data_IF_218156674483
#
_entry.id   IF_218156674483
#
_cell.length_a   1.000
_cell.length_b   1.000
_cell.length_c   1.000
_cell.angle_alpha   90.00
_cell.angle_beta   90.00
_cell.angle_gamma   90.00
#
_symmetry.space_group_name_H-M   'P 1'
#
loop_
_entity.id
_entity.type
_entity.pdbx_description
1 polymer ?
#
# COMPACT_ATOMS: atom_id res chain seq x y z
N UNK A 1 -7.51 25.69 13.47
CA UNK A 1 -7.65 26.76 11.86
C UNK A 1 -7.31 25.79 11.23
N UNK A 2 -8.34 26.10 9.72
CA UNK A 2 -8.39 25.13 8.83
C UNK A 2 -7.81 26.02 7.82
N UNK A 3 -7.05 25.48 7.22
CA UNK A 3 -6.07 26.48 6.09
C UNK A 3 -6.39 25.75 4.92
N UNK A 4 -6.95 26.78 3.94
CA UNK A 4 -7.43 26.21 2.13
C UNK A 4 -6.29 26.02 1.62
N UNK A 5 -6.25 25.25 0.55
CA UNK A 5 -5.05 25.00 -0.26
C UNK A 5 -5.83 25.22 -1.44
N UNK A 6 -4.87 25.75 -2.72
CA UNK A 6 -5.62 25.39 -4.00
C UNK A 6 -4.88 24.76 -4.55
N UNK A 7 -5.51 24.54 -5.94
CA UNK A 7 -4.66 23.13 -6.38
C UNK A 7 -3.40 23.81 -6.63
N UNK A 8 -3.01 24.99 -7.26
CA UNK A 8 -1.43 25.43 -7.62
C UNK A 8 -0.47 25.07 -6.45
N UNK A 9 -0.97 25.50 -5.33
CA UNK A 9 -0.20 25.16 -4.21
C UNK A 9 0.01 23.78 -3.77
N UNK A 10 -0.78 22.93 -3.90
CA UNK A 10 -0.88 21.66 -3.88
C UNK A 10 0.29 21.01 -5.25
N UNK A 11 -0.11 21.23 -6.03
CA UNK A 11 1.16 20.78 -7.27
C UNK A 11 2.38 21.18 -7.29
N UNK A 12 2.68 22.47 -6.58
CA UNK A 12 3.77 22.67 -6.80
C UNK A 12 4.51 22.10 -5.45
N UNK A 13 3.69 21.61 -4.76
CA UNK A 13 4.35 20.83 -3.70
C UNK A 13 5.10 19.31 -3.69
N UNK A 14 4.53 18.77 -4.69
CA UNK A 14 4.76 17.57 -5.48
C UNK A 14 6.13 17.51 -6.30
N UNK A 15 7.02 16.87 -5.97
CA UNK A 15 8.58 17.07 -6.62
C UNK A 15 8.22 15.87 -7.59
N UNK A 16 9.07 16.79 -8.66
CA UNK A 16 9.16 15.86 -10.08
C UNK A 16 10.31 14.64 -9.75
N UNK A 17 9.79 13.57 -10.68
CA UNK A 17 10.97 12.89 -10.43
C UNK A 17 12.14 13.09 -11.10
N UNK A 18 13.29 12.34 -10.32
CA UNK A 18 14.30 12.44 -11.33
C UNK A 18 14.50 11.40 -12.83
N UNK A 19 15.04 11.33 -13.35
CA UNK A 19 15.70 10.48 -14.60
C UNK A 19 16.62 9.27 -14.18
N UNK A 20 17.25 9.53 -13.20
CA UNK A 20 17.93 8.40 -12.79
C UNK A 20 17.66 7.91 -10.94
N UNK A 21 16.55 8.19 -11.15
CA UNK A 21 16.07 7.78 -9.44
C UNK A 21 15.95 5.87 -9.88
N UNK A 22 15.74 5.56 -8.31
CA UNK A 22 14.78 4.12 -8.68
C UNK A 22 13.47 4.07 -7.25
N UNK A 23 12.88 2.95 -8.07
CA UNK A 23 11.70 2.64 -7.07
C UNK A 23 11.64 2.95 -5.16
N UNK A 24 13.51 2.79 -5.05
CA UNK A 24 13.22 3.00 -3.21
C UNK A 24 13.58 4.22 -3.03
N UNK A 25 13.49 5.32 -3.93
CA UNK A 25 13.59 6.54 -3.57
C UNK A 25 12.18 7.46 -3.18
N UNK A 26 11.10 6.52 -3.75
CA UNK A 26 9.61 6.72 -3.45
C UNK A 26 8.75 6.25 -2.43
N UNK A 27 9.68 6.02 -1.49
CA UNK A 27 9.01 5.04 -0.06
C UNK A 27 8.43 4.35 -0.72
N UNK A 28 8.33 3.39 0.58
CA UNK A 28 8.15 1.78 0.65
C UNK A 28 6.56 2.01 1.77
N UNK A 29 5.35 1.60 0.90
CA UNK A 29 4.10 1.80 1.75
C UNK A 29 3.96 -0.10 1.71
N UNK A 30 3.76 -0.46 3.21
CA UNK A 30 2.89 -1.80 3.21
C UNK A 30 1.31 -1.08 3.90
N UNK A 31 0.28 -2.21 2.94
CA UNK A 31 -0.65 -2.21 3.40
C UNK A 31 -1.08 -3.67 4.38
N UNK A 32 -1.72 -3.67 5.00
CA UNK A 32 -2.26 -4.85 5.83
C UNK A 32 -3.92 -4.98 6.11
N UNK A 33 -4.26 -5.94 6.01
CA UNK A 33 -5.22 -5.89 5.80
C UNK A 33 -6.33 -7.03 4.65
N UNK A 34 -8.01 -7.22 4.66
CA UNK A 34 -7.98 -8.28 3.76
C UNK A 34 -8.44 -9.44 4.38
N UNK A 35 -9.25 -9.90 5.04
CA UNK A 35 -9.21 -11.31 5.31
C UNK A 35 -10.23 -12.06 4.60
N UNK A 36 -10.97 -13.26 4.76
CA UNK A 36 -11.63 -14.10 4.06
C UNK A 36 -12.69 -13.26 3.67
N UNK A 37 -12.94 -13.20 2.02
CA UNK A 37 -14.29 -12.45 1.68
C UNK A 37 -14.21 -11.09 1.55
N UNK A 38 -13.22 -10.18 2.42
CA UNK A 38 -12.99 -9.13 2.60
C UNK A 38 -11.59 -8.37 2.20
N UNK A 39 -11.35 -8.99 0.75
CA UNK A 39 -10.13 -8.76 0.54
C UNK A 39 -10.31 -7.03 -0.76
N UNK A 40 -11.38 -7.17 -1.15
CA UNK A 40 -11.17 -5.34 -2.10
C UNK A 40 -10.27 -4.06 -1.32
N UNK A 41 -11.05 -3.99 -0.16
CA UNK A 41 -10.26 -2.44 0.43
C UNK A 41 -8.90 -2.31 0.54
N UNK A 42 -8.35 -3.54 0.69
CA UNK A 42 -6.90 -3.83 0.73
C UNK A 42 -6.58 -3.81 -0.53
N UNK A 43 -6.82 -4.52 -1.48
CA UNK A 43 -6.22 -4.61 -3.00
C UNK A 43 -6.66 -2.98 -3.42
N UNK A 44 -7.74 -2.07 -3.41
CA UNK A 44 -7.92 -0.64 -3.74
C UNK A 44 -6.57 0.10 -2.99
N UNK A 45 -6.66 -0.26 -1.63
CA UNK A 45 -5.63 0.57 -0.73
C UNK A 45 -4.43 0.26 -1.74
N UNK A 46 -3.74 -0.89 -1.70
CA UNK A 46 -2.38 -1.10 -2.64
C UNK A 46 -2.44 0.00 -3.70
N UNK A 47 -3.60 -0.41 -4.39
CA UNK A 47 -3.73 0.34 -5.64
C UNK A 47 -3.48 2.04 -5.50
N UNK A 48 -4.12 2.11 -4.95
CA UNK A 48 -4.46 3.85 -4.93
C UNK A 48 -2.29 4.10 -4.38
N UNK A 49 -2.24 3.27 -3.18
CA UNK A 49 -0.59 3.94 -2.82
C UNK A 49 0.31 3.55 -4.07
N UNK A 50 0.04 2.90 -4.95
CA UNK A 50 0.94 2.58 -6.38
C UNK A 50 0.47 4.21 -7.21
N UNK A 51 -1.05 4.11 -7.72
CA UNK A 51 -0.59 5.37 -8.15
C UNK A 51 -0.44 6.66 -8.15
N UNK A 52 -0.91 6.90 -6.26
CA UNK A 52 -0.31 7.86 -5.92
C UNK A 52 0.95 8.39 -6.08
N UNK A 53 2.11 7.16 -6.52
CA UNK A 53 3.30 7.35 -6.47
C UNK A 53 4.42 7.10 -5.76
N UNK A 54 3.83 5.84 -4.77
CA UNK A 54 4.72 4.74 -3.92
C UNK A 54 5.66 3.61 -4.68
N UNK A 55 7.00 4.55 -4.16
CA UNK A 55 7.77 3.12 -5.29
C UNK A 55 7.59 1.54 -5.12
N UNK A 56 7.20 1.51 -4.20
CA UNK A 56 7.00 0.06 -3.56
C UNK A 56 6.30 -0.12 -3.46
N UNK A 57 5.19 -1.13 -3.17
CA UNK A 57 3.63 -1.38 -2.43
C UNK A 57 3.62 -2.86 -2.16
N UNK A 58 3.53 -3.47 -1.04
CA UNK A 58 3.39 -4.35 -0.18
C UNK A 58 2.01 -4.54 0.35
N UNK A 59 1.07 -5.57 -0.03
CA UNK A 59 -0.05 -6.14 0.07
C UNK A 59 0.11 -7.25 1.43
N UNK A 60 -0.39 -7.26 2.40
CA UNK A 60 -0.27 -8.32 3.50
C UNK A 60 -1.67 -8.76 4.30
N UNK A 61 -2.13 -9.96 3.14
CA UNK A 61 -3.68 -10.59 2.82
C UNK A 61 -3.69 -11.41 3.49
N UNK A 62 -4.84 -12.29 3.67
CA UNK A 62 -5.41 -13.25 3.75
C UNK A 62 -5.15 -13.87 2.32
N UNK A 63 -4.34 -15.26 2.81
CA UNK A 63 -3.40 -16.20 1.20
C UNK A 63 -4.55 -16.46 -0.06
N UNK A 64 -6.41 -16.16 0.33
CA UNK A 64 -6.70 -16.20 -0.95
C UNK A 64 -7.22 -14.65 -1.90
N UNK A 65 -6.27 -13.86 -1.35
CA UNK A 65 -6.64 -12.49 -2.07
C UNK A 65 -5.07 -12.19 -2.69
N UNK A 66 -4.26 -13.13 -2.84
CA UNK A 66 -2.97 -13.24 -2.79
C UNK A 66 -2.98 -12.94 -4.48
N UNK A 67 -3.77 -14.11 -4.80
CA UNK A 67 -3.93 -14.01 -6.92
C UNK A 67 -4.93 -12.86 -7.59
N UNK A 68 -5.97 -12.12 -6.21
CA UNK A 68 -6.56 -11.42 -7.10
C UNK A 68 -5.89 -9.75 -6.78
N UNK A 69 -4.93 -10.04 -6.34
CA UNK A 69 -3.86 -8.78 -6.16
C UNK A 69 -3.21 -8.91 -7.37
N UNK A 70 -2.53 -9.78 -7.50
CA UNK A 70 -1.49 -9.82 -9.04
C UNK A 70 -1.69 -9.87 -10.21
N UNK A 71 -3.45 -10.69 -9.95
CA UNK A 71 -3.87 -10.16 -11.34
C UNK A 71 -4.26 -8.94 -11.84
N UNK A 72 -4.56 -8.19 -11.00
CA UNK A 72 -4.96 -6.62 -10.85
C UNK A 72 -3.77 -6.06 -11.19
N UNK A 73 -3.46 -5.79 -10.10
CA UNK A 73 -1.89 -4.77 -10.15
C UNK A 73 -0.60 -5.70 -10.00
N UNK A 74 -0.01 -6.64 -10.65
CA UNK A 74 1.01 -7.19 -10.82
C UNK A 74 2.41 -6.54 -9.62
N UNK A 75 2.49 -5.15 -10.34
CA UNK A 75 3.86 -4.77 -9.60
C UNK A 75 3.03 -4.52 -7.61
N UNK A 76 2.23 -4.89 -7.36
CA UNK A 76 2.18 -4.85 -5.70
C UNK A 76 2.61 -5.87 -5.53
N UNK A 77 3.37 -6.21 -4.29
CA UNK A 77 4.01 -7.40 -3.89
C UNK A 77 3.00 -7.79 -2.93
N UNK A 78 2.58 -8.67 -3.26
CA UNK A 78 1.55 -9.46 -2.45
C UNK A 78 1.64 -10.88 -1.48
N UNK A 79 1.31 -11.07 -0.54
CA UNK A 79 1.36 -12.11 0.48
C UNK A 79 0.38 -12.35 1.52
N UNK A 80 0.39 -13.91 1.29
CA UNK A 80 0.07 -14.68 2.13
C UNK A 80 -0.27 -14.30 3.48
N UNK A 81 -1.44 -13.69 4.65
CA UNK A 81 -0.21 -13.74 6.11
C UNK A 81 -0.95 -15.23 6.74
N UNK A 82 -0.58 -15.98 7.35
CA UNK A 82 -0.47 -17.04 8.03
C UNK A 82 0.29 -16.47 9.59
N UNK A 83 0.25 -17.42 10.81
CA UNK A 83 0.45 -17.32 11.93
C UNK A 83 1.52 -16.47 12.11
N UNK A 84 2.69 -16.39 11.09
CA UNK A 84 3.96 -15.68 11.34
C UNK A 84 4.35 -14.56 10.25
N UNK A 85 3.42 -13.26 10.97
CA UNK A 85 3.90 -12.02 9.82
C UNK A 85 4.47 -11.51 10.54
N UNK A 86 6.04 -11.17 9.62
CA UNK A 86 6.73 -10.31 9.73
C UNK A 86 7.17 -9.33 8.99
N UNK A 87 7.66 -7.71 9.45
CA UNK A 87 6.94 -6.56 8.85
C UNK A 87 7.85 -6.42 7.92
N UNK A 88 8.32 -6.25 6.02
CA UNK A 88 9.67 -6.08 5.76
C UNK A 88 9.98 -4.69 6.28
N UNK A 89 11.41 -5.02 5.89
CA UNK A 89 12.27 -3.43 6.78
C UNK A 89 12.37 -2.31 5.90
N UNK A 90 12.30 -1.41 6.54
CA UNK A 90 12.39 -0.01 5.93
C UNK A 90 10.90 0.23 5.32
N UNK A 91 9.93 0.35 5.92
CA UNK A 91 8.40 0.82 5.40
C UNK A 91 8.28 2.10 5.96
N UNK A 92 7.86 2.93 5.24
CA UNK A 92 7.80 4.32 5.60
C UNK A 92 6.40 4.54 5.65
N UNK A 93 5.20 3.90 5.04
CA UNK A 93 3.99 4.12 5.64
C UNK A 93 3.22 2.55 5.95
N UNK A 94 2.52 2.40 7.09
CA UNK A 94 1.75 1.43 6.93
C UNK A 94 0.26 1.79 7.07
N UNK A 95 -0.50 1.14 6.82
CA UNK A 95 -1.45 1.63 6.48
C UNK A 95 -2.66 0.06 6.76
N UNK A 96 -3.81 0.33 7.90
CA UNK A 96 -4.33 -0.67 7.86
C UNK A 96 -5.68 -0.48 7.40
N UNK A 97 -6.51 -1.79 7.13
CA UNK A 97 -7.75 -1.62 6.37
C UNK A 97 -8.98 -2.12 6.88
N UNK A 98 -9.33 -1.57 8.06
CA UNK A 98 -10.60 -1.85 8.38
C UNK A 98 -10.34 -2.96 9.36
N UNK A 99 -11.46 -3.10 10.74
CA UNK A 99 -10.87 -4.21 11.63
C UNK A 99 -10.48 -5.69 11.30
N UNK A 100 -10.84 -6.01 9.91
CA UNK A 100 -10.50 -7.39 9.26
C UNK A 100 -8.83 -7.71 9.64
N UNK A 101 -8.11 -6.37 9.40
CA UNK A 101 -6.66 -6.60 9.39
C UNK A 101 -6.00 -6.95 10.90
N UNK A 102 -6.99 -6.32 11.89
CA UNK A 102 -6.95 -7.26 13.24
C UNK A 102 -6.62 -8.59 13.42
N UNK A 103 -7.57 -8.83 12.21
CA UNK A 103 -8.04 -10.72 12.52
C UNK A 103 -6.80 -11.39 12.02
N UNK A 104 -6.23 -10.65 11.28
CA UNK A 104 -4.87 -11.36 9.77
C UNK A 104 -3.59 -11.21 11.17
N UNK A 105 -3.49 -10.32 11.66
CA UNK A 105 -1.97 -10.25 12.59
C UNK A 105 -1.97 -10.43 13.74
N UNK A 106 -3.41 -11.22 14.10
CA UNK A 106 -3.19 -11.73 15.46
C UNK A 106 -2.31 -12.70 15.79
#
# INVERSE_FOLDING_TARGET
MIKEFDFDSLEKSIPERSSNSHKGHYGKVMVVGGSEGMGGAAILSSEASLFSGAGLVHLSTHPINVEASLKRNPEVMAYGIDKKFSMPENIDCLLYTSDAADEIVR
#
